data_IF_023805723494
#
_entry.id   IF_023805723494
#
_cell.length_a   1.000
_cell.length_b   1.000
_cell.length_c   1.000
_cell.angle_alpha   90.00
_cell.angle_beta   90.00
_cell.angle_gamma   90.00
#
_symmetry.space_group_name_H-M   'P 1'
#
loop_
_entity.id
_entity.type
_entity.pdbx_description
1 polymer ?
#
# COMPACT_ATOMS: atom_id res chain seq x y z
N UNK A 1 10.36 -17.39 -5.35
CA UNK A 1 9.57 -16.04 -5.65
C UNK A 1 7.67 -16.64 -5.85
N UNK A 2 6.90 -16.37 -5.10
CA UNK A 2 5.74 -16.64 -5.44
C UNK A 2 4.78 -16.16 -6.24
N UNK A 3 5.17 -15.03 -6.93
CA UNK A 3 3.93 -14.29 -7.96
C UNK A 3 5.46 -14.36 -8.73
N UNK A 4 4.98 -14.80 -10.29
CA UNK A 4 5.57 -14.30 -11.51
C UNK A 4 5.91 -12.97 -11.74
N UNK A 5 7.14 -12.25 -12.03
CA UNK A 5 6.84 -10.84 -13.03
C UNK A 5 5.66 -10.97 -14.22
N UNK A 6 4.57 -10.29 -13.88
CA UNK A 6 5.13 -8.76 -13.03
C UNK A 6 4.56 -8.51 -11.85
N UNK A 7 4.80 -7.67 -11.14
CA UNK A 7 4.25 -7.83 -9.73
C UNK A 7 4.75 -6.70 -9.36
N UNK A 8 3.71 -5.98 -8.01
CA UNK A 8 4.13 -4.04 -7.19
C UNK A 8 5.26 -4.86 -6.18
N UNK A 9 6.12 -4.51 -5.80
CA UNK A 9 6.96 -4.94 -4.14
C UNK A 9 7.06 -2.85 -3.76
N UNK A 10 6.20 -3.17 -2.69
CA UNK A 10 6.71 -1.46 -1.76
C UNK A 10 7.51 -2.16 -0.69
N UNK A 11 8.40 -1.48 0.01
CA UNK A 11 9.15 -1.74 1.19
C UNK A 11 8.47 -1.96 2.22
N UNK A 12 8.88 -2.69 3.37
CA UNK A 12 8.24 -3.51 4.56
C UNK A 12 9.04 -2.79 5.82
N UNK A 13 9.05 -2.17 6.58
CA UNK A 13 10.41 -2.53 7.55
C UNK A 13 10.22 -3.66 8.12
N UNK A 14 11.54 -3.99 8.67
CA UNK A 14 11.67 -5.63 8.54
C UNK A 14 11.03 -6.21 10.49
N UNK A 15 11.03 -4.87 11.19
CA UNK A 15 10.34 -5.27 12.52
C UNK A 15 8.50 -5.54 12.25
N UNK A 16 7.90 -5.09 11.11
CA UNK A 16 6.60 -5.53 10.77
C UNK A 16 7.04 -7.07 9.51
N UNK A 17 7.99 -7.01 9.46
CA UNK A 17 8.25 -9.01 8.67
C UNK A 17 8.22 -9.17 9.52
N UNK A 18 8.84 -9.26 10.34
CA UNK A 18 9.34 -10.06 11.85
C UNK A 18 8.87 -10.69 12.28
N UNK A 19 7.61 -9.37 12.86
CA UNK A 19 6.38 -9.65 13.66
C UNK A 19 5.49 -10.31 12.87
N UNK A 20 4.93 -10.38 11.75
CA UNK A 20 4.01 -11.10 10.97
C UNK A 20 4.46 -12.63 11.07
N UNK A 21 5.46 -12.86 10.63
CA UNK A 21 6.36 -13.98 10.70
C UNK A 21 6.51 -14.96 12.07
N UNK A 22 7.12 -13.96 12.78
CA UNK A 22 6.79 -14.62 14.08
C UNK A 22 5.45 -14.66 14.94
N UNK A 23 4.34 -14.05 14.97
CA UNK A 23 2.98 -14.59 14.94
C UNK A 23 2.55 -15.57 13.69
N UNK A 24 3.01 -15.55 12.80
CA UNK A 24 2.41 -17.03 11.78
C UNK A 24 3.40 -18.30 12.65
N UNK A 25 3.87 -18.03 12.94
CA UNK A 25 4.78 -19.74 13.85
C UNK A 25 4.14 -18.99 15.17
N UNK A 26 3.68 -18.62 16.05
CA UNK A 26 3.04 -18.90 17.14
C UNK A 26 1.23 -19.08 16.72
N UNK A 27 0.75 -19.11 15.76
CA UNK A 27 -0.50 -19.39 15.01
C UNK A 27 -0.79 -20.82 15.20
N UNK A 28 0.45 -21.79 15.08
CA UNK A 28 0.61 -23.07 14.50
C UNK A 28 0.34 -23.71 16.41
N UNK A 29 0.25 -22.88 17.01
CA UNK A 29 -0.03 -23.45 18.54
C UNK A 29 -0.92 -22.93 18.75
N UNK A 30 -1.04 -21.92 19.51
CA UNK A 30 -2.30 -20.81 20.02
C UNK A 30 -1.69 -19.74 19.96
N UNK A 31 -2.58 -18.25 19.38
CA UNK A 31 -2.50 -16.79 20.08
C UNK A 31 -3.28 -16.69 21.55
N UNK A 32 -2.66 -15.63 21.80
CA UNK A 32 -3.08 -14.74 23.01
C UNK A 32 -3.78 -13.43 22.64
N UNK A 33 -4.56 -12.92 23.50
CA UNK A 33 -5.12 -11.65 23.43
C UNK A 33 -4.03 -10.56 23.49
N UNK A 34 -2.59 -10.81 24.03
CA UNK A 34 -1.72 -9.76 23.53
C UNK A 34 -1.03 -10.00 22.01
N UNK A 35 -0.82 -11.52 21.60
CA UNK A 35 -0.82 -11.19 19.89
C UNK A 35 -1.41 -10.70 19.02
N UNK A 36 -3.74 -10.58 19.34
CA UNK A 36 -4.28 -10.27 18.67
C UNK A 36 -3.92 -8.66 18.66
N UNK A 37 -3.41 -7.76 19.97
CA UNK A 37 -3.04 -6.71 19.66
C UNK A 37 -2.04 -6.17 19.00
N UNK A 38 -0.99 -6.84 18.62
CA UNK A 38 0.29 -7.05 18.16
C UNK A 38 -0.22 -7.33 16.85
N UNK A 39 -0.67 -8.34 16.33
CA UNK A 39 -1.08 -8.24 15.04
C UNK A 39 -2.07 -7.23 14.34
N UNK A 40 -2.80 -6.64 15.34
CA UNK A 40 -3.69 -5.33 14.59
C UNK A 40 -2.93 -4.42 14.34
N UNK A 41 -1.31 -4.65 14.99
CA UNK A 41 -0.81 -2.78 15.14
C UNK A 41 0.01 -3.18 14.22
N UNK A 42 0.63 -4.44 13.70
CA UNK A 42 1.27 -4.33 12.85
C UNK A 42 0.92 -4.77 11.17
N UNK A 43 -0.68 -5.30 11.26
CA UNK A 43 -1.19 -4.62 9.93
C UNK A 43 -1.62 -2.98 9.86
N UNK A 44 -1.60 -2.12 10.69
CA UNK A 44 -1.96 -0.99 10.54
C UNK A 44 -0.94 -0.13 9.84
N UNK A 45 0.45 -0.85 10.72
CA UNK A 45 1.72 -0.48 10.50
C UNK A 45 2.53 -0.69 8.91
N UNK A 46 2.35 -1.96 8.64
CA UNK A 46 1.77 -2.81 7.39
C UNK A 46 1.20 -1.61 6.20
N UNK A 47 -0.44 -1.25 6.62
CA UNK A 47 -0.91 -0.47 5.74
C UNK A 47 0.14 1.29 5.72
N UNK A 48 0.25 1.47 6.67
CA UNK A 48 0.72 2.77 6.71
C UNK A 48 2.30 3.07 6.27
N UNK A 49 3.08 1.94 6.31
CA UNK A 49 4.44 1.77 5.37
C UNK A 49 3.89 1.85 3.63
N UNK A 50 2.99 0.85 2.99
CA UNK A 50 2.78 1.10 1.94
C UNK A 50 2.51 1.98 1.54
N UNK A 51 1.32 3.04 2.24
CA UNK A 51 1.07 4.34 2.11
C UNK A 51 2.26 5.60 1.88
N UNK A 52 3.06 5.51 3.03
CA UNK A 52 4.30 6.26 3.44
C UNK A 52 4.83 6.04 1.80
N UNK A 53 5.54 4.95 1.43
CA UNK A 53 6.50 4.77 0.47
C UNK A 53 5.85 5.03 -0.82
N UNK A 54 4.58 4.95 -1.23
CA UNK A 54 3.97 5.05 -2.81
C UNK A 54 3.81 6.57 -2.70
N UNK A 55 3.42 7.02 -1.27
CA UNK A 55 2.48 8.57 -2.17
C UNK A 55 3.22 9.21 -0.79
N UNK A 56 3.07 8.81 0.25
CA UNK A 56 3.76 10.21 1.30
C UNK A 56 5.26 10.64 1.36
N UNK A 57 6.16 9.78 0.64
CA UNK A 57 7.43 10.25 0.64
C UNK A 57 7.73 10.80 -0.41
N UNK A 58 6.75 10.78 -1.21
CA UNK A 58 7.52 11.56 -2.67
C UNK A 58 6.52 13.45 -2.27
N UNK A 59 5.54 13.16 -1.84
CA UNK A 59 4.79 14.31 -1.42
C UNK A 59 5.54 14.90 -0.63
N UNK A 60 6.19 14.59 0.67
CA UNK A 60 7.45 15.19 1.17
C UNK A 60 8.01 16.00 0.92
N UNK A 61 8.70 15.09 -0.27
CA UNK A 61 9.95 15.62 -0.73
C UNK A 61 9.33 16.77 -1.70
N UNK A 62 8.89 16.33 -2.32
CA UNK A 62 7.57 17.64 -3.70
C UNK A 62 7.17 18.84 -2.64
N UNK A 63 6.90 18.55 -1.74
CA UNK A 63 6.52 19.84 -1.23
C UNK A 63 7.72 20.52 -0.19
N UNK A 64 8.14 20.07 -0.25
CA UNK A 64 9.71 20.67 0.28
C UNK A 64 10.40 21.15 -0.38
N UNK A 65 10.27 20.84 -2.21
CA UNK A 65 10.96 22.32 -2.80
C UNK A 65 9.79 22.80 -3.88
N UNK A 66 8.68 22.64 -3.82
CA UNK A 66 7.31 23.29 -4.10
C UNK A 66 6.47 23.24 -3.62
N UNK A 67 6.46 24.02 -2.14
CA UNK A 67 5.24 23.93 -1.38
C UNK A 67 4.54 24.81 -2.04
N UNK A 68 2.67 24.00 -1.65
CA UNK A 68 2.13 24.48 -2.19
C UNK A 68 0.74 24.27 -1.09
N UNK A 69 -0.37 24.88 -1.03
CA UNK A 69 -1.33 24.89 -0.04
C UNK A 69 -2.02 23.30 -0.15
N UNK A 70 -2.08 22.44 -1.81
CA UNK A 70 -2.64 21.31 -1.80
C UNK A 70 -1.56 20.46 -1.37
N UNK A 71 -0.39 21.08 -1.62
CA UNK A 71 0.54 19.50 -1.20
C UNK A 71 0.52 19.49 0.82
N UNK A 72 0.01 20.33 1.21
CA UNK A 72 -0.49 20.57 2.42
C UNK A 72 -1.27 19.92 2.77
N UNK A 73 -2.37 20.10 2.24
CA UNK A 73 -4.04 19.17 2.70
C UNK A 73 -3.80 17.63 2.43
N UNK A 74 -2.83 17.89 1.35
CA UNK A 74 -2.86 16.29 1.01
C UNK A 74 -1.80 15.43 1.68
N UNK A 75 -1.13 16.24 2.17
CA UNK A 75 -0.16 15.85 3.58
C UNK A 75 -0.89 15.34 4.73
N UNK A 76 -1.96 16.07 4.95
CA UNK A 76 -2.72 16.50 6.28
C UNK A 76 -4.21 15.24 6.02
N UNK A 77 -4.69 15.05 5.08
CA UNK A 77 -5.64 14.23 5.00
C UNK A 77 -4.59 12.56 5.13
N UNK A 78 -3.16 12.50 4.37
CA UNK A 78 -2.72 11.51 4.71
C UNK A 78 -2.42 11.15 6.03
N UNK A 79 -2.57 11.77 6.86
CA UNK A 79 -1.65 11.65 8.27
C UNK A 79 -3.39 11.18 9.22
N UNK A 80 -4.54 11.84 8.52
CA UNK A 80 -5.87 11.63 9.20
C UNK A 80 -6.19 10.18 8.69
N UNK A 81 -5.61 9.72 7.70
CA UNK A 81 -6.13 8.07 7.02
C UNK A 81 -4.83 7.59 7.55
N UNK A 82 -3.84 7.62 8.05
CA UNK A 82 -2.55 6.85 8.73
C UNK A 82 -3.65 6.49 9.91
N UNK A 83 -4.19 7.76 11.02
CA UNK A 83 -4.42 7.81 12.27
C UNK A 83 -5.55 6.79 12.51
N UNK A 84 -6.74 6.77 11.12
CA UNK A 84 -7.87 5.91 11.02
C UNK A 84 -7.74 4.43 10.82
N UNK A 85 -6.54 4.63 10.14
CA UNK A 85 -6.20 2.99 9.97
C UNK A 85 -5.65 2.39 11.42
N UNK A 86 -4.96 2.65 11.97
CA UNK A 86 -4.81 2.26 13.33
C UNK A 86 -5.73 2.14 14.22
N UNK A 87 -6.67 3.43 14.22
CA UNK A 87 -7.76 3.33 15.44
C UNK A 87 -9.00 2.10 14.59
N UNK A 88 -8.91 1.87 13.70
CA UNK A 88 -10.62 1.16 13.14
C UNK A 88 -9.95 0.01 13.22
N UNK A 89 -8.12 -0.41 12.71
CA UNK A 89 -7.96 -2.14 12.85
C UNK A 89 -7.93 -2.31 14.48
N UNK A 90 -7.73 -1.37 15.28
CA UNK A 90 -7.38 -1.87 16.60
C UNK A 90 -9.37 -2.53 17.19
N UNK A 91 -10.33 -1.24 16.46
CA UNK A 91 -11.08 -1.64 16.80
C UNK A 91 -11.55 -3.04 15.86
N UNK A 92 -11.68 -3.22 15.03
CA UNK A 92 -12.23 -4.45 14.36
C UNK A 92 -11.86 -5.47 14.76
N UNK A 93 -10.37 -5.27 15.38
CA UNK A 93 -10.07 -6.74 15.82
C UNK A 93 -10.13 -7.18 17.16
N UNK A 94 -10.49 -5.94 17.84
CA UNK A 94 -11.47 -6.29 19.12
C UNK A 94 -12.70 -7.12 19.14
N UNK A 95 -13.62 -7.35 18.19
CA UNK A 95 -14.40 -8.24 17.66
C UNK A 95 -14.67 -9.82 17.68
N UNK A 96 -12.62 -9.87 17.48
CA UNK A 96 -12.43 -11.23 17.09
C UNK A 96 -11.47 -11.89 18.00
N UNK A 97 -12.32 -13.51 17.96
CA UNK A 97 -11.51 -14.60 18.63
C UNK A 97 -9.87 -14.58 17.87
N UNK A 98 -8.77 -14.81 18.67
CA UNK A 98 -7.67 -15.14 18.50
C UNK A 98 -7.63 -15.71 16.94
N UNK A 99 -8.23 -16.91 16.78
CA UNK A 99 -8.70 -17.79 15.48
C UNK A 99 -8.73 -17.11 14.14
N UNK A 100 -9.60 -15.88 14.51
CA UNK A 100 -9.94 -15.78 13.19
C UNK A 100 -8.84 -14.50 12.39
N UNK A 101 -8.14 -14.03 13.08
CA UNK A 101 -6.96 -13.18 12.95
C UNK A 101 -6.17 -14.41 12.21
N UNK A 102 -5.80 -15.09 12.36
CA UNK A 102 -4.81 -16.14 11.69
C UNK A 102 -4.61 -16.40 10.42
N UNK A 103 -5.73 -16.72 9.41
CA UNK A 103 -5.90 -16.35 8.09
C UNK A 103 -5.41 -15.26 7.65
N UNK A 104 -5.71 -13.81 8.45
CA UNK A 104 -5.38 -12.75 8.05
C UNK A 104 -3.88 -12.29 7.80
N UNK A 105 -3.18 -12.90 9.30
CA UNK A 105 -1.75 -12.73 9.57
C UNK A 105 -0.90 -13.93 8.49
N UNK A 106 -1.38 -14.88 8.32
CA UNK A 106 -0.67 -16.05 7.31
C UNK A 106 -1.02 -15.23 5.69
N UNK A 107 -1.56 -14.12 5.49
CA UNK A 107 -2.05 -13.74 4.03
C UNK A 107 -1.42 -12.66 3.61
N UNK A 108 -1.47 -11.70 5.06
CA UNK A 108 0.03 -10.78 4.76
C UNK A 108 1.51 -11.32 4.66
N UNK A 109 1.69 -12.74 5.80
CA UNK A 109 2.86 -12.93 5.70
C UNK A 109 3.22 -13.48 4.17
N UNK A 110 2.54 -14.23 3.59
CA UNK A 110 2.14 -14.92 2.30
C UNK A 110 2.70 -13.87 1.32
N UNK A 111 2.18 -12.55 1.52
CA UNK A 111 2.48 -11.28 0.79
C UNK A 111 3.92 -10.86 0.65
N UNK A 112 4.54 -10.83 1.89
CA UNK A 112 5.45 -10.72 2.65
C UNK A 112 6.86 -11.48 1.69
N UNK A 113 7.89 -10.58 0.95
CA UNK A 113 8.85 -10.84 0.35
C UNK A 113 10.17 -10.45 0.63
N UNK A 114 11.41 -11.43 0.96
CA UNK A 114 12.62 -10.80 1.75
C UNK A 114 13.56 -11.28 0.29
N UNK A 115 14.35 -10.54 0.01
CA UNK A 115 15.48 -10.37 -0.79
C UNK A 115 16.60 -9.84 -0.11
N UNK A 116 17.86 -10.73 -0.53
CA UNK A 116 19.34 -10.51 0.02
C UNK A 116 19.95 -9.25 -0.85
N UNK A 117 20.29 -8.41 -0.07
CA UNK A 117 20.80 -6.94 -0.63
C UNK A 117 22.08 -6.63 -0.21
N UNK A 118 23.13 -5.71 -0.84
CA UNK A 118 24.09 -5.32 0.06
C UNK A 118 23.63 -4.00 0.95
N UNK A 119 23.76 -4.69 2.04
CA UNK A 119 23.59 -4.11 3.34
C UNK A 119 22.35 -4.52 4.32
N UNK A 120 22.03 -5.85 3.80
CA UNK A 120 20.94 -6.70 4.88
C UNK A 120 19.53 -6.94 4.11
N UNK A 121 18.92 -7.81 4.65
CA UNK A 121 17.65 -8.26 4.10
C UNK A 121 16.38 -7.14 3.51
N UNK A 122 16.11 -6.91 2.91
CA UNK A 122 14.87 -6.37 2.16
C UNK A 122 13.56 -7.43 2.39
N UNK A 123 12.46 -6.58 3.27
CA UNK A 123 11.22 -7.11 3.28
C UNK A 123 10.37 -6.22 2.08
N UNK A 124 9.33 -6.72 1.71
CA UNK A 124 8.55 -5.89 0.79
C UNK A 124 7.06 -6.58 1.02
N UNK A 125 6.06 -5.75 0.32
CA UNK A 125 4.49 -6.55 0.50
C UNK A 125 4.65 -6.60 -1.07
N UNK A 126 4.65 -7.16 -1.80
CA UNK A 126 3.96 -7.89 -3.00
C UNK A 126 2.52 -8.23 -3.12
N UNK A 127 2.30 -7.56 -4.73
CA UNK A 127 1.21 -8.07 -4.84
C UNK A 127 1.49 -8.31 -6.73
N UNK A 128 0.86 -9.13 -7.67
CA UNK A 128 0.54 -9.50 -8.79
C UNK A 128 -0.12 -8.42 -9.63
N UNK A 129 1.00 -7.56 -10.54
CA UNK A 129 0.17 -6.89 -11.66
C UNK A 129 -0.12 -7.63 -13.46
N UNK A 130 -1.40 -7.15 -13.57
CA UNK A 130 -1.72 -7.84 -14.84
C UNK A 130 -0.61 -7.62 -16.22
N UNK A 131 -0.55 -8.01 -16.87
CA UNK A 131 0.96 -7.53 -18.06
C UNK A 131 0.16 -6.62 -18.69
N UNK A 132 -0.55 -6.48 -18.80
CA UNK A 132 -1.37 -4.81 -19.55
C UNK A 132 -1.02 -3.77 -19.36
N UNK A 133 -1.45 -3.81 -17.91
CA UNK A 133 -1.15 -2.50 -16.67
C UNK A 133 0.10 -2.45 -16.51
N UNK A 134 1.18 -3.48 -16.43
CA UNK A 134 2.43 -3.72 -16.57
C UNK A 134 3.22 -2.40 -17.39
N UNK A 135 2.54 -3.87 -18.77
CA UNK A 135 3.64 -2.67 -19.89
C UNK A 135 3.14 -1.26 -20.33
N UNK A 136 1.86 -1.15 -19.78
CA UNK A 136 1.73 0.92 -19.86
C UNK A 136 2.25 1.31 -18.93
N UNK A 137 2.05 0.89 -17.33
CA UNK A 137 2.99 1.84 -16.65
C UNK A 137 4.35 1.50 -16.93
N UNK A 138 5.25 0.87 -17.82
CA UNK A 138 6.23 1.10 -17.86
C UNK A 138 6.86 1.96 -18.86
N UNK A 139 5.78 2.21 -20.10
CA UNK A 139 5.76 3.03 -21.19
C UNK A 139 5.84 4.49 -20.54
N UNK A 140 4.83 4.72 -19.49
CA UNK A 140 4.41 5.88 -18.89
C UNK A 140 5.77 6.48 -18.16
N UNK A 141 6.13 5.47 -17.21
CA UNK A 141 7.10 5.77 -16.71
C UNK A 141 7.86 6.25 -17.55
N UNK A 142 9.03 5.64 -18.61
CA UNK A 142 9.80 6.12 -19.65
C UNK A 142 9.69 7.40 -19.90
N UNK A 143 8.52 7.27 -20.60
CA UNK A 143 7.73 9.10 -21.37
C UNK A 143 7.78 10.23 -20.11
N UNK A 144 7.60 9.93 -19.24
CA UNK A 144 8.02 10.60 -17.72
C UNK A 144 9.81 11.18 -17.70
N UNK A 145 10.32 9.57 -17.67
CA UNK A 145 11.39 9.75 -16.91
C UNK A 145 12.46 10.86 -18.18
N UNK A 146 12.35 10.54 -19.63
CA UNK A 146 13.46 11.53 -21.02
C UNK A 146 11.91 13.10 -21.13
N UNK A 147 11.68 12.91 -20.80
CA UNK A 147 10.31 14.40 -20.61
C UNK A 147 9.83 14.10 -21.80
N UNK A 148 9.53 13.10 -22.64
CA UNK A 148 8.49 12.89 -23.63
C UNK A 148 6.93 13.17 -23.35
N UNK A 149 6.67 12.86 -22.43
CA UNK A 149 5.25 12.80 -21.62
C UNK A 149 5.04 14.37 -21.78
N UNK A 150 3.67 14.35 -22.26
CA UNK A 150 2.90 15.56 -22.37
C UNK A 150 2.45 16.40 -21.21
N UNK A 151 1.92 15.27 -20.46
CA UNK A 151 1.35 15.62 -19.00
C UNK A 151 1.68 14.65 -18.31
N UNK A 152 1.17 14.90 -16.61
CA UNK A 152 0.44 13.29 -15.71
C UNK A 152 -0.35 12.56 -15.72
N UNK A 153 -1.42 13.37 -16.80
CA UNK A 153 -2.93 12.18 -16.37
C UNK A 153 -2.60 11.27 -16.65
N UNK A 154 -2.52 10.69 -17.79
CA UNK A 154 -2.09 9.23 -17.88
C UNK A 154 -1.05 8.39 -16.72
N UNK A 155 -0.18 9.22 -16.55
CA UNK A 155 0.19 8.44 -15.35
C UNK A 155 -0.42 8.61 -13.96
N UNK A 156 -1.20 9.39 -13.64
CA UNK A 156 -2.03 9.81 -12.60
C UNK A 156 -3.25 8.55 -13.14
N UNK A 157 -3.59 8.44 -13.94
CA UNK A 157 -4.59 7.22 -14.57
C UNK A 157 -4.28 6.44 -13.98
N UNK A 158 -3.05 5.62 -14.18
CA UNK A 158 -2.22 4.19 -14.42
C UNK A 158 -1.92 3.57 -12.90
N UNK A 159 -1.56 4.76 -12.09
CA UNK A 159 -1.62 4.78 -11.02
C UNK A 159 -2.82 4.47 -9.91
N UNK A 160 -4.22 5.32 -10.63
CA UNK A 160 -5.18 4.90 -9.86
C UNK A 160 -5.16 3.20 -10.18
N UNK A 161 -5.12 2.92 -11.31
CA UNK A 161 -5.60 1.62 -11.90
C UNK A 161 -4.22 0.59 -10.86
N UNK A 162 -3.47 0.76 -10.45
CA UNK A 162 -2.53 0.55 -9.80
C UNK A 162 -3.61 0.08 -8.16
N UNK A 163 -4.21 0.90 -8.21
CA UNK A 163 -4.38 1.48 -6.68
C UNK A 163 -5.71 0.46 -6.43
N UNK A 164 -6.43 0.25 -7.74
CA UNK A 164 -7.40 -0.58 -7.68
C UNK A 164 -7.35 -2.21 -7.98
N UNK A 165 -6.09 -2.45 -8.38
CA UNK A 165 -5.23 -3.35 -8.26
C UNK A 165 -5.15 -4.17 -6.76
N UNK A 166 -4.67 -3.18 -5.80
CA UNK A 166 -3.89 -3.42 -5.16
C UNK A 166 -5.14 -3.85 -3.61
N UNK A 167 -6.42 -2.89 -4.42
CA UNK A 167 -7.70 -3.50 -3.48
C UNK A 167 -7.74 -4.90 -2.90
N UNK A 168 -7.76 -5.76 -4.18
CA UNK A 168 -8.14 -6.91 -4.15
C UNK A 168 -7.26 -7.84 -3.09
N UNK A 169 -6.17 -7.85 -3.19
CA UNK A 169 -4.75 -8.40 -2.20
C UNK A 169 -4.79 -7.58 -0.93
N UNK A 170 -4.91 -6.54 -0.54
CA UNK A 170 -4.63 -5.92 0.14
C UNK A 170 -5.61 -5.46 1.25
N UNK A 171 -6.81 -5.05 0.55
CA UNK A 171 -8.35 -5.18 1.34
C UNK A 171 -9.47 -6.29 1.27
N UNK A 172 -9.56 -6.46 0.20
CA UNK A 172 -11.12 -7.35 -0.29
C UNK A 172 -10.84 -8.90 0.59
N UNK A 173 -9.85 -9.47 0.13
CA UNK A 173 -9.32 -10.80 0.66
C UNK A 173 -9.15 -10.59 2.36
N UNK A 174 -8.74 -9.52 2.76
CA UNK A 174 -7.90 -9.77 4.34
C UNK A 174 -9.42 -9.96 4.96
N UNK A 175 -10.49 -9.05 4.05
CA UNK A 175 -11.76 -8.54 4.86
C UNK A 175 -12.91 -10.03 4.61
N UNK A 176 -12.68 -10.60 3.60
CA UNK A 176 -13.10 -12.10 3.56
C UNK A 176 -13.00 -13.33 3.99
N UNK A 177 -11.91 -13.32 4.59
CA UNK A 177 -11.16 -14.01 5.44
C UNK A 177 -11.23 -14.36 7.00
N UNK A 178 -11.46 -12.58 7.57
CA UNK A 178 -12.26 -11.91 8.30
C UNK A 178 -13.50 -12.73 8.84
N UNK A 179 -14.08 -12.85 8.02
CA UNK A 179 -15.98 -13.62 7.98
C UNK A 179 -16.38 -12.79 8.61
N UNK A 180 -16.19 -11.40 8.91
CA UNK A 180 -16.97 -10.82 9.43
C UNK A 180 -18.68 -10.34 9.62
N UNK A 181 -19.39 -10.36 10.72
CA UNK A 181 -20.39 -9.80 10.42
C UNK A 181 -21.30 -9.31 9.72
N UNK A 182 -22.70 -9.08 9.06
CA UNK A 182 -23.14 -8.09 8.28
C UNK A 182 -22.81 -6.42 8.49
N UNK A 183 -22.72 -6.46 10.22
CA UNK A 183 -22.65 -4.82 10.46
C UNK A 183 -21.27 -4.57 10.14
N UNK A 184 -20.23 -5.44 10.68
CA UNK A 184 -19.18 -4.72 10.68
C UNK A 184 -18.67 -4.85 9.12
N UNK A 185 -19.00 -5.87 8.56
CA UNK A 185 -18.65 -5.73 7.19
C UNK A 185 -19.19 -4.22 6.22
N UNK A 186 -20.68 -4.15 6.27
CA UNK A 186 -21.30 -3.01 5.96
C UNK A 186 -20.65 -1.32 6.27
N UNK A 187 -19.84 -1.51 7.60
CA UNK A 187 -19.53 -0.30 8.24
C UNK A 187 -17.63 -0.12 7.07
N UNK A 188 -17.23 -1.47 7.09
CA UNK A 188 -16.26 -1.49 6.53
C UNK A 188 -16.15 -0.39 4.77
N UNK A 189 -17.19 -1.69 4.17
CA UNK A 189 -17.81 -1.14 2.96
C UNK A 189 -18.15 0.32 2.55
N UNK A 190 -18.55 0.86 4.08
CA UNK A 190 -18.96 2.29 3.77
C UNK A 190 -17.85 3.25 3.67
N UNK A 191 -16.77 3.02 4.78
CA UNK A 191 -15.27 3.48 4.92
C UNK A 191 -14.75 3.47 3.38
N UNK A 192 -14.58 2.28 2.62
CA UNK A 192 -14.39 2.07 1.52
C UNK A 192 -14.51 3.01 0.53
N UNK A 193 -15.76 2.94 0.24
CA UNK A 193 -16.54 3.61 -0.72
C UNK A 193 -16.58 4.89 -0.83
N UNK A 194 -16.19 5.54 0.72
CA UNK A 194 -16.24 7.15 0.99
C UNK A 194 -14.51 7.60 0.63
N UNK A 195 -13.24 6.42 1.53
CA UNK A 195 -12.21 7.01 1.22
C UNK A 195 -11.70 6.82 -0.10
N UNK A 196 -12.04 5.64 -1.05
CA UNK A 196 -11.24 5.36 -1.90
C UNK A 196 -11.80 6.70 -3.22
N UNK A 197 -12.98 7.07 -3.41
CA UNK A 197 -13.07 7.97 -4.22
C UNK A 197 -12.09 9.80 -4.11
N UNK A 198 -12.46 9.57 -2.63
CA UNK A 198 -11.55 10.79 -2.24
C UNK A 198 -9.98 10.90 -2.58
N UNK A 199 -9.62 9.76 -2.07
CA UNK A 199 -8.02 9.41 -2.56
C UNK A 199 -7.95 9.44 -4.33
N UNK A 200 -8.70 8.91 -4.98
CA UNK A 200 -8.84 9.06 -6.47
C UNK A 200 -8.70 10.77 -6.90
N UNK A 201 -9.65 11.56 -6.45
CA UNK A 201 -10.06 12.66 -6.78
C UNK A 201 -8.63 13.68 -6.54
N UNK A 202 -8.09 13.35 -4.95
CA UNK A 202 -7.11 13.58 -4.47
C UNK A 202 -5.95 13.91 -5.75
N UNK A 203 -5.40 12.60 -5.54
CA UNK A 203 -4.21 11.85 -7.03
C UNK A 203 -4.18 13.28 -8.23
N UNK A 204 -5.50 13.12 -8.90
CA UNK A 204 -5.92 13.83 -9.91
C UNK A 204 -5.40 15.30 -9.40
N UNK A 205 -5.82 15.97 -8.57
CA UNK A 205 -5.56 17.21 -7.98
C UNK A 205 -3.95 17.51 -7.72
N UNK A 206 -3.53 16.51 -7.25
CA UNK A 206 -2.10 16.88 -7.03
C UNK A 206 -0.92 16.67 -8.43
N UNK A 207 -1.43 15.60 -9.72
CA UNK A 207 -0.88 15.51 -10.32
C UNK A 207 -1.08 16.44 -11.37
N UNK A 208 -2.39 17.05 -11.57
CA UNK A 208 -2.58 18.43 -12.28
C UNK A 208 -1.38 19.49 -11.79
N UNK A 209 -0.88 19.47 -9.90
CA UNK A 209 -0.27 20.74 -9.95
C UNK A 209 1.44 20.47 -10.13
N UNK A 210 1.93 19.04 -10.31
CA UNK A 210 3.69 18.92 -10.24
C UNK A 210 3.96 19.34 -11.50
N UNK A 211 4.86 20.19 -11.36
CA UNK A 211 5.63 20.91 -12.20
C UNK A 211 6.23 20.08 -13.31
N UNK A 212 6.80 20.35 -14.71
CA UNK A 212 7.16 19.50 -15.44
C UNK A 212 8.20 19.08 -15.43
N UNK A 213 9.70 19.76 -14.62
CA UNK A 213 10.63 18.94 -14.05
C UNK A 213 11.06 18.07 -13.21
N UNK A 214 9.79 18.00 -12.29
CA UNK A 214 9.47 16.63 -11.34
C UNK A 214 9.04 15.47 -11.99
N UNK A 215 8.52 15.31 -13.52
CA UNK A 215 8.43 14.21 -14.01
C UNK A 215 9.87 13.23 -14.20
N UNK A 216 10.73 13.53 -14.27
CA UNK A 216 11.85 12.18 -14.11
C UNK A 216 11.66 11.51 -12.62
N UNK A 217 11.68 12.90 -11.44
CA UNK A 217 11.69 12.39 -10.39
C UNK A 217 10.45 11.42 -9.84
N UNK A 218 9.04 11.99 -10.31
CA UNK A 218 8.29 11.10 -10.35
C UNK A 218 8.68 9.35 -10.83
N UNK A 219 8.98 9.45 -12.37
CA UNK A 219 9.26 8.45 -12.38
C UNK A 219 10.15 7.51 -12.04
N UNK A 220 10.80 8.17 -11.53
CA UNK A 220 12.15 7.97 -10.52
C UNK A 220 11.73 6.85 -9.49
N UNK A 221 10.47 7.42 -8.76
CA UNK A 221 10.09 7.10 -7.61
C UNK A 221 8.76 5.70 -8.21
N UNK A 222 8.36 5.84 -8.67
CA UNK A 222 7.51 4.70 -8.90
C UNK A 222 7.89 3.32 -9.69
N UNK A 223 8.81 3.86 -10.27
CA UNK A 223 9.86 2.68 -10.98
C UNK A 223 10.40 1.57 -10.20
N UNK A 224 10.89 2.13 -8.79
CA UNK A 224 11.30 1.38 -8.01
C UNK A 224 10.36 -0.19 -7.34
N UNK A 225 8.78 0.53 -7.46
CA UNK A 225 7.91 -0.75 -7.09
C UNK A 225 7.77 -1.60 -8.20
N UNK A 226 7.53 -1.40 -9.63
CA UNK A 226 7.29 -1.81 -10.73
C UNK A 226 8.54 -3.15 -10.98
N UNK A 227 8.06 -4.93 -10.69
CA UNK A 227 9.05 -5.58 -11.07
C UNK A 227 8.64 -6.22 -12.60
N UNK A 228 9.63 -6.23 -13.49
CA UNK A 228 9.06 -6.80 -14.41
C UNK A 228 10.12 -7.71 -14.41
N UNK A 229 9.77 -8.85 -15.54
CA UNK A 229 10.59 -9.82 -16.12
C UNK A 229 11.99 -9.17 -16.95
N UNK A 230 12.84 -10.17 -16.34
CA UNK A 230 14.31 -9.25 -17.43
C UNK A 230 14.16 -9.59 -18.53
#
# INVERSE_FOLDING_TARGET
MKFPPPYIAVPLRSHIADGLAMLTERARTRLGDGDKKLGAQLLADAYCDVLDHVFFELLYEINRTHPSPLMKEAIGIGDEIKSRIHSSLGWVIGFFSSERIIPVINHFNELTHAADQEGGRLHSTVFPLGADLASRSQRVLRELADGSAKDLNEGVELLIEVLDAALEPLVFQPKRLMKFNFFVNKTLDGVISLVHPLFKRMLRRIGAQVPRELYPKVSAHFAKFLVTAP
#
